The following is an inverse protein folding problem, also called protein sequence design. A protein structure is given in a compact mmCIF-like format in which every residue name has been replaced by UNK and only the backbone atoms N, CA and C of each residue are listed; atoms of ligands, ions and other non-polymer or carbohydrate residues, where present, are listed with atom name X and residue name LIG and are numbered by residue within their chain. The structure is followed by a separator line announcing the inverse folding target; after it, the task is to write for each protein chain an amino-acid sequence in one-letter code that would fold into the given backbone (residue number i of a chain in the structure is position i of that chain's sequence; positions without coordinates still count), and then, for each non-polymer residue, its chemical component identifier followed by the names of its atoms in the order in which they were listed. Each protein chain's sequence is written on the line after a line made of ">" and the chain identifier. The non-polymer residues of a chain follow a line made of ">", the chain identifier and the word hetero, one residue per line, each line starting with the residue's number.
data_IF_575996443638
#
_entry.id   IF_575996443638
#
_cell.length_a   1.000
_cell.length_b   1.000
_cell.length_c   1.000
_cell.angle_alpha   90.00
_cell.angle_beta   90.00
_cell.angle_gamma   90.00
#
_symmetry.space_group_name_H-M   'P 1'
#
loop_
_entity.id
_entity.type
_entity.pdbx_description
1 polymer ?
#
# COMPACT_ATOMS: atom_id res chain seq x y z
N UNK A 1 9.95 -0.11 -7.06
CA UNK A 1 9.78 1.14 -7.15
C UNK A 1 11.32 2.20 -6.95
N UNK A 2 10.57 2.99 -7.17
CA UNK A 2 11.89 4.48 -7.75
C UNK A 2 11.69 5.76 -6.03
N UNK A 3 12.56 6.28 -5.87
CA UNK A 3 12.76 7.63 -5.58
C UNK A 3 11.10 8.38 -5.54
N UNK A 4 10.82 8.71 -6.77
CA UNK A 4 9.90 9.26 -7.45
C UNK A 4 8.28 8.88 -7.14
N UNK A 5 8.50 7.48 -7.05
CA UNK A 5 7.33 6.63 -6.80
C UNK A 5 6.93 6.91 -5.20
N UNK A 6 7.67 7.31 -4.24
CA UNK A 6 7.59 7.43 -2.62
C UNK A 6 7.33 8.57 -2.23
N UNK A 7 8.15 9.81 -2.63
CA UNK A 7 8.33 10.78 -2.10
C UNK A 7 7.76 12.30 -3.42
N UNK A 8 7.18 11.97 -4.32
CA UNK A 8 6.02 12.53 -4.99
C UNK A 8 4.93 12.92 -4.84
N UNK A 9 4.47 14.14 -3.99
CA UNK A 9 3.58 14.19 -3.97
C UNK A 9 2.40 14.74 -4.67
N UNK A 10 0.92 14.86 -4.36
CA UNK A 10 0.05 14.73 -5.36
C UNK A 10 0.02 15.47 -6.10
N UNK A 11 0.65 17.11 -6.00
CA UNK A 11 0.96 18.20 -6.96
C UNK A 11 2.22 18.10 -7.85
N UNK A 12 2.76 16.82 -7.91
CA UNK A 12 4.14 16.43 -8.63
C UNK A 12 5.29 17.00 -7.92
N UNK A 13 5.20 17.74 -6.80
CA UNK A 13 6.44 17.86 -6.13
C UNK A 13 7.28 16.57 -5.66
N UNK A 14 8.84 16.86 -5.90
CA UNK A 14 9.71 16.04 -5.22
C UNK A 14 9.81 16.49 -3.70
N UNK A 15 9.36 15.41 -2.80
CA UNK A 15 9.25 16.19 -1.09
C UNK A 15 9.64 15.23 -0.38
N UNK A 16 10.80 14.66 0.34
CA UNK A 16 11.25 14.22 0.94
C UNK A 16 11.12 14.21 2.50
N UNK A 17 10.71 15.19 2.72
CA UNK A 17 10.23 15.70 4.30
C UNK A 17 9.00 15.13 4.81
N UNK A 18 9.00 14.56 6.33
CA UNK A 18 8.35 14.75 7.36
C UNK A 18 6.94 15.25 7.11
N UNK A 19 5.86 14.75 6.75
CA UNK A 19 4.79 15.22 6.71
C UNK A 19 3.90 15.66 5.04
N UNK A 20 4.93 15.17 4.01
CA UNK A 20 4.67 15.89 2.95
C UNK A 20 3.50 14.56 2.47
N UNK A 21 2.33 15.27 1.39
CA UNK A 21 1.62 14.35 1.08
C UNK A 21 1.78 13.45 -0.41
N UNK A 22 2.37 12.54 0.34
CA UNK A 22 3.40 11.46 -0.68
C UNK A 22 2.91 10.05 -0.17
N UNK A 23 3.67 9.21 -0.88
CA UNK A 23 3.17 7.91 -0.52
C UNK A 23 4.27 7.21 0.54
N UNK A 24 5.55 7.94 0.97
CA UNK A 24 6.60 7.42 1.95
C UNK A 24 5.87 8.24 3.54
N UNK A 25 5.39 9.00 3.51
CA UNK A 25 4.20 9.61 4.81
C UNK A 25 3.36 8.90 4.88
N UNK A 26 2.40 8.48 4.04
CA UNK A 26 0.96 7.74 4.07
C UNK A 26 1.77 6.67 4.54
N UNK A 27 2.53 5.46 3.89
CA UNK A 27 2.79 4.16 4.12
C UNK A 27 3.32 4.60 5.85
N UNK A 28 4.42 5.20 6.11
CA UNK A 28 5.04 5.55 7.17
C UNK A 28 3.97 5.94 8.21
N UNK A 29 2.96 6.20 8.34
CA UNK A 29 1.70 6.40 9.31
C UNK A 29 0.78 5.55 9.32
N UNK A 30 0.37 4.56 8.14
CA UNK A 30 0.10 3.75 7.82
C UNK A 30 0.56 2.23 9.01
N UNK A 31 1.56 1.73 8.40
CA UNK A 31 2.42 1.09 9.77
C UNK A 31 2.13 1.21 10.67
N UNK A 32 2.46 1.86 11.41
CA UNK A 32 2.49 2.45 12.91
C UNK A 32 1.03 2.40 13.40
N UNK A 33 0.50 2.86 12.88
CA UNK A 33 -1.54 2.90 13.17
C UNK A 33 -1.96 1.98 13.08
N UNK A 34 -1.73 0.94 12.36
CA UNK A 34 -2.42 -0.15 12.08
C UNK A 34 -1.67 -1.20 12.99
N UNK A 35 -0.31 -0.77 13.43
CA UNK A 35 0.21 -1.85 14.52
C UNK A 35 -0.07 -1.21 15.73
N UNK A 36 -0.92 -0.24 15.93
CA UNK A 36 -1.27 0.40 17.72
C UNK A 36 -0.80 0.96 18.02
N UNK A 37 0.73 1.81 16.78
CA UNK A 37 1.76 2.98 17.94
C UNK A 37 1.41 4.24 17.58
N UNK A 38 0.26 4.80 16.67
CA UNK A 38 -0.03 5.84 16.85
C UNK A 38 0.50 7.18 17.80
N UNK A 39 0.13 6.70 18.88
CA UNK A 39 0.37 7.40 19.90
C UNK A 39 2.13 7.93 20.17
N UNK A 40 2.91 6.85 19.66
CA UNK A 40 4.37 7.28 19.33
C UNK A 40 4.43 7.76 18.57
N UNK A 41 4.11 7.72 17.44
CA UNK A 41 4.35 8.70 16.11
C UNK A 41 3.91 10.24 16.22
N UNK A 42 2.95 10.34 16.89
CA UNK A 42 2.26 11.47 17.24
C UNK A 42 3.50 12.33 17.85
N UNK A 43 4.50 11.66 18.71
CA UNK A 43 5.38 12.07 19.66
C UNK A 43 6.69 11.95 18.75
N UNK A 44 7.16 10.72 18.33
CA UNK A 44 8.48 10.49 17.83
C UNK A 44 8.09 10.68 16.19
N UNK A 45 7.55 10.52 15.87
CA UNK A 45 7.33 10.53 13.93
C UNK A 45 8.29 11.08 13.05
N UNK A 46 8.62 12.43 13.70
CA UNK A 46 9.67 13.08 12.65
C UNK A 46 11.01 12.43 13.09
N UNK A 47 11.57 12.37 14.17
CA UNK A 47 12.94 11.14 14.52
C UNK A 47 12.62 10.35 13.77
N UNK A 48 11.55 9.66 14.19
CA UNK A 48 11.86 8.00 13.76
C UNK A 48 11.74 8.00 12.12
N UNK A 49 10.71 8.62 11.35
CA UNK A 49 10.50 8.94 9.91
C UNK A 49 12.14 9.10 9.26
N UNK A 50 12.99 10.42 10.13
CA UNK A 50 13.62 11.35 8.93
C UNK A 50 15.03 10.18 9.55
N UNK A 51 15.44 9.07 10.53
CA UNK A 51 16.08 8.32 10.85
C UNK A 51 16.09 7.21 9.93
N UNK A 52 14.63 6.94 9.62
CA UNK A 52 14.78 5.93 9.01
C UNK A 52 14.90 5.86 7.17
N UNK A 53 14.32 7.15 7.24
CA UNK A 53 14.56 7.64 5.37
C UNK A 53 15.99 7.39 5.59
N UNK A 54 17.36 8.18 6.47
CA UNK A 54 18.43 8.32 6.14
C UNK A 54 19.54 7.52 6.32
N UNK A 55 18.40 6.02 7.07
CA UNK A 55 19.00 4.50 7.33
C UNK A 55 18.63 3.56 5.94
N UNK A 56 18.11 4.20 4.70
CA UNK A 56 17.39 3.55 3.62
C UNK A 56 15.82 2.99 3.52
N UNK A 57 15.05 3.43 4.83
CA UNK A 57 13.99 2.38 5.15
C UNK A 57 13.18 2.18 3.66
N UNK A 58 13.08 3.24 3.09
CA UNK A 58 12.07 2.98 1.76
C UNK A 58 12.32 2.22 0.57
N UNK A 59 13.68 2.43 0.36
CA UNK A 59 14.14 1.73 -0.17
C UNK A 59 14.14 -0.06 0.12
N UNK A 60 14.49 -0.34 1.12
CA UNK A 60 14.11 -1.35 2.11
C UNK A 60 12.59 -2.37 1.69
N UNK A 61 11.76 -1.43 1.43
CA UNK A 61 10.52 -1.91 1.37
C UNK A 61 9.98 -1.49 0.04
N UNK A 62 10.96 -1.30 -0.90
CA UNK A 62 10.64 -1.26 -2.32
C UNK A 62 10.37 -2.38 -3.26
N UNK A 63 11.04 -3.53 -2.84
CA UNK A 63 11.01 -4.57 -3.50
C UNK A 63 10.48 -6.04 -3.17
N UNK A 64 9.06 -6.00 -3.51
CA UNK A 64 8.12 -6.63 -3.03
C UNK A 64 8.29 -8.16 -3.48
N UNK A 65 8.65 -8.96 -2.49
CA UNK A 65 8.47 -10.73 -3.02
C UNK A 65 7.36 -11.08 -2.80
N UNK A 66 6.25 -11.32 -4.19
CA UNK A 66 5.28 -11.79 -4.94
C UNK A 66 5.18 -13.09 -5.12
N UNK A 67 4.53 -14.23 -3.92
CA UNK A 67 4.27 -15.17 -3.65
C UNK A 67 3.51 -15.58 -5.20
N UNK A 68 2.35 -15.15 -5.22
CA UNK A 68 1.08 -15.89 -6.40
C UNK A 68 0.54 -14.77 -6.88
N UNK A 69 -0.25 -14.55 -8.01
CA UNK A 69 -1.40 -13.14 -8.39
C UNK A 69 -2.07 -14.50 -8.79
N UNK A 70 -3.92 -14.46 -8.31
CA UNK A 70 -4.71 -15.09 -9.16
C UNK A 70 -5.54 -14.25 -9.43
N UNK A 71 -6.82 -14.76 -10.08
CA UNK A 71 -8.20 -14.07 -10.24
C UNK A 71 -9.00 -14.50 -10.05
N UNK A 72 -10.05 -14.41 -8.99
CA UNK A 72 -11.53 -14.94 -8.89
C UNK A 72 -11.87 -14.83 -10.07
N UNK A 73 -12.49 -16.36 -10.39
CA UNK A 73 -13.36 -16.89 -11.93
C UNK A 73 -14.86 -16.08 -11.74
N UNK A 74 -15.19 -15.84 -10.47
CA UNK A 74 -16.69 -15.88 -9.94
C UNK A 74 -16.97 -14.14 -10.04
N UNK A 75 -15.80 -13.66 -9.11
CA UNK A 75 -15.84 -12.19 -8.46
C UNK A 75 -14.95 -10.90 -9.91
N UNK A 76 -14.01 -11.92 -10.54
CA UNK A 76 -12.86 -11.21 -11.58
C UNK A 76 -11.82 -10.67 -10.56
N UNK A 77 -12.03 -10.33 -8.84
CA UNK A 77 -11.25 -9.76 -7.97
C UNK A 77 -9.81 -10.23 -8.07
N UNK A 78 -8.61 -9.84 -8.50
CA UNK A 78 -7.04 -9.98 -8.22
C UNK A 78 -7.11 -10.02 -6.96
N UNK A 79 -6.19 -11.69 -6.40
CA UNK A 79 -5.52 -11.63 -5.26
C UNK A 79 -3.64 -11.82 -5.66
N UNK A 80 -2.95 -10.84 -4.74
CA UNK A 80 -1.81 -10.41 -4.82
C UNK A 80 -1.63 -11.51 -2.97
N UNK A 81 -0.81 -12.35 -3.37
CA UNK A 81 -0.04 -13.10 -1.95
C UNK A 81 1.76 -12.32 -2.11
N UNK A 82 1.93 -11.30 -1.10
CA UNK A 82 3.16 -10.74 -0.89
C UNK A 82 3.74 -11.88 0.38
N UNK A 83 5.09 -11.71 -0.02
CA UNK A 83 5.97 -12.30 1.27
C UNK A 83 6.60 -10.65 2.10
N UNK A 84 6.41 -10.61 3.23
CA UNK A 84 7.16 -10.19 3.97
C UNK A 84 7.68 -9.81 5.38
N UNK A 85 7.37 -8.81 6.31
CA UNK A 85 8.26 -9.12 7.88
C UNK A 85 6.70 -9.39 8.43
N UNK A 86 6.61 -10.23 9.62
CA UNK A 86 5.79 -10.50 10.28
C UNK A 86 6.44 -9.51 11.58
N UNK A 87 7.53 -9.61 11.84
CA UNK A 87 8.30 -8.19 12.65
C UNK A 87 9.14 -7.75 11.92
N UNK A 88 9.07 -6.25 11.38
CA UNK A 88 9.79 -5.77 10.61
C UNK A 88 10.78 -4.51 12.22
N UNK A 89 9.78 -4.97 12.99
CA UNK A 89 10.85 -3.52 14.21
C UNK A 89 12.82 -3.80 14.14
N UNK A 90 13.30 -4.51 13.74
CA UNK A 90 15.02 -4.30 13.68
C UNK A 90 14.94 -3.65 12.42
N UNK A 91 13.96 -3.43 11.04
CA UNK A 91 14.51 -2.97 10.54
C UNK A 91 13.39 -1.16 9.99
N UNK A 92 12.40 -1.27 10.90
CA UNK A 92 11.92 0.20 10.77
C UNK A 92 12.56 0.97 11.96
N UNK A 93 13.11 0.35 13.23
CA UNK A 93 13.65 0.91 14.05
C UNK A 93 15.01 1.00 14.39
N UNK A 94 15.17 0.58 13.23
CA UNK A 94 17.21 0.45 12.78
C UNK A 94 17.42 2.07 13.28
N UNK A 95 18.87 1.64 13.78
CA UNK A 95 19.84 2.95 14.09
C UNK A 95 18.67 4.04 15.37
N UNK A 96 17.40 3.62 15.68
CA UNK A 96 16.91 4.41 16.59
C UNK A 96 18.04 4.36 17.78
N UNK A 97 17.28 5.74 18.78
CA UNK A 97 17.96 5.23 19.67
C UNK A 97 17.13 4.64 21.25
N UNK A 98 17.88 3.12 21.75
CA UNK A 98 16.86 2.51 22.89
C UNK A 98 15.90 3.21 23.41
N UNK A 99 16.09 4.75 24.03
CA UNK A 99 14.77 5.35 24.82
C UNK A 99 13.48 5.58 23.61
N UNK A 100 13.86 5.58 21.99
CA UNK A 100 12.75 5.84 21.39
C UNK A 100 12.22 3.93 21.37
N UNK A 101 12.94 3.17 20.72
CA UNK A 101 12.93 1.85 20.35
C UNK A 101 12.25 1.30 21.76
N UNK A 102 12.07 1.52 23.06
CA UNK A 102 11.27 1.22 24.69
C UNK A 102 9.82 1.29 24.00
N UNK A 103 9.14 1.93 23.31
CA UNK A 103 7.69 2.79 22.99
C UNK A 103 7.17 1.51 22.25
N UNK A 104 7.67 0.47 21.84
CA UNK A 104 7.11 -0.49 20.70
C UNK A 104 6.98 -1.47 21.54
N UNK A 105 7.44 -1.78 22.89
CA UNK A 105 7.67 -2.62 23.54
C UNK A 105 8.03 -4.45 22.98
N UNK A 106 7.20 -5.29 23.19
CA UNK A 106 7.28 -6.58 23.03
C UNK A 106 6.16 -6.74 21.29
N UNK A 107 5.44 -6.37 20.93
CA UNK A 107 4.47 -6.28 19.73
C UNK A 107 4.78 -6.05 18.45
N UNK A 108 4.90 -7.15 17.70
CA UNK A 108 5.29 -6.90 16.52
C UNK A 108 5.11 -6.01 15.21
N UNK A 109 5.93 -5.43 14.43
CA UNK A 109 5.22 -4.46 13.85
C UNK A 109 5.13 -5.18 12.33
N UNK A 110 4.16 -5.78 12.09
CA UNK A 110 4.20 -6.49 11.05
C UNK A 110 3.51 -5.47 9.53
N UNK A 111 4.93 -5.61 8.47
CA UNK A 111 4.88 -5.07 7.46
C UNK A 111 4.80 -5.58 6.03
N UNK A 112 3.82 -5.62 4.94
CA UNK A 112 4.36 -6.03 3.72
C UNK A 112 5.15 -4.81 3.02
N UNK A 113 6.26 -5.34 2.09
CA UNK A 113 6.69 -4.26 1.01
C UNK A 113 5.50 -3.57 0.27
N UNK A 114 6.08 -2.55 -0.71
CA UNK A 114 4.54 -2.04 -1.15
C UNK A 114 4.89 -2.52 -2.80
N UNK A 115 3.72 -2.68 -3.52
CA UNK A 115 3.65 -3.01 -4.84
C UNK A 115 3.29 -2.01 -5.39
N UNK A 116 3.71 -1.49 -6.50
CA UNK A 116 3.23 -0.96 -7.72
C UNK A 116 2.71 -1.46 -8.54
N UNK A 117 1.11 -1.59 -8.74
CA UNK A 117 0.19 -2.32 -9.82
C UNK A 117 -0.23 -1.38 -10.60
N UNK A 118 -0.31 -1.95 -11.87
CA UNK A 118 -1.07 -1.25 -12.97
C UNK A 118 -1.83 -1.79 -13.42
N UNK A 119 -3.33 -1.97 -13.32
CA UNK A 119 -4.37 -2.48 -13.68
C UNK A 119 -5.45 -1.75 -14.49
N UNK A 120 -5.86 -2.03 -15.62
CA UNK A 120 -6.83 -1.51 -16.25
C UNK A 120 -6.78 0.38 -16.38
N UNK A 121 -5.43 0.21 -16.55
CA UNK A 121 -4.67 1.78 -17.13
C UNK A 121 -4.49 2.51 -16.21
N UNK A 122 -4.63 1.54 -14.85
CA UNK A 122 -4.89 2.99 -13.43
C UNK A 122 -3.59 2.31 -12.60
N UNK A 123 -2.56 2.98 -12.63
CA UNK A 123 -1.83 2.57 -11.73
C UNK A 123 -1.93 3.06 -10.07
N UNK A 124 -1.58 1.79 -9.38
CA UNK A 124 -2.06 2.09 -7.34
C UNK A 124 -1.17 1.35 -6.87
N UNK A 125 -0.92 1.94 -5.64
CA UNK A 125 0.29 1.49 -4.78
C UNK A 125 -0.29 0.63 -4.01
N UNK A 126 0.12 -0.73 -3.48
CA UNK A 126 -0.82 -1.50 -2.38
C UNK A 126 0.08 -2.02 -1.20
N UNK A 127 -0.56 -1.93 -0.30
CA UNK A 127 0.61 -3.02 1.02
C UNK A 127 -0.46 -3.48 2.14
N UNK A 128 0.13 -4.53 3.10
CA UNK A 128 -1.21 -4.90 3.98
C UNK A 128 -0.17 -4.46 5.26
N UNK A 129 -0.58 -5.06 6.58
CA UNK A 129 -0.34 -4.74 8.08
C UNK A 129 -0.95 -5.99 8.79
N UNK A 130 -1.59 -6.83 8.18
CA UNK A 130 -1.82 -8.13 8.57
C UNK A 130 -1.24 -9.31 8.02
N UNK A 131 -0.30 -10.05 8.85
CA UNK A 131 -0.02 -11.30 7.91
C UNK A 131 -0.07 -12.41 9.00
N UNK A 132 -0.12 -13.37 8.02
CA UNK A 132 -0.17 -14.96 8.59
C UNK A 132 1.63 -15.49 8.64
N UNK A 133 2.04 -15.48 10.20
CA UNK A 133 3.03 -16.41 9.75
C UNK A 133 3.93 -17.32 8.59
N UNK A 134 4.25 -17.22 8.36
CA UNK A 134 4.80 -18.80 7.07
C UNK A 134 5.80 -19.62 7.50
N UNK A 135 6.17 -19.34 8.86
CA UNK A 135 7.29 -20.39 9.45
C UNK A 135 8.72 -20.28 8.70
N UNK A 136 8.76 -19.55 7.49
CA UNK A 136 9.78 -19.84 6.16
C UNK A 136 10.57 -18.19 6.77
N UNK A 137 12.04 -18.45 6.16
CA UNK A 137 12.95 -17.22 6.73
C UNK A 137 13.83 -17.02 5.20
N UNK A 138 13.94 -16.04 5.20
CA UNK A 138 14.84 -16.03 3.98
C UNK A 138 17.04 -16.14 4.42
N UNK A 139 17.07 -17.30 3.89
CA UNK A 139 18.36 -17.73 3.83
C UNK A 139 19.55 -17.09 3.67
N UNK A 140 19.85 -15.80 3.81
CA UNK A 140 20.57 -14.65 3.63
C UNK A 140 20.82 -13.58 4.90
N UNK A 141 19.35 -13.23 5.62
CA UNK A 141 19.73 -12.56 6.29
C UNK A 141 18.65 -13.32 7.99
N UNK A 142 18.22 -14.64 7.40
CA UNK A 142 17.48 -15.10 8.61
C UNK A 142 16.32 -14.67 9.23
N UNK A 143 15.64 -13.39 8.60
CA UNK A 143 14.50 -12.65 9.09
C UNK A 143 13.53 -12.02 8.30
N UNK A 144 13.97 -11.83 7.13
CA UNK A 144 12.76 -12.10 6.10
C UNK A 144 12.28 -12.77 5.28
N UNK A 145 10.76 -12.27 5.02
CA UNK A 145 9.97 -13.26 4.43
C UNK A 145 9.61 -13.77 5.49
N UNK A 146 9.23 -14.00 6.54
CA UNK A 146 8.42 -14.67 7.06
C UNK A 146 6.96 -14.03 8.08
N UNK A 147 5.98 -13.10 7.10
CA UNK A 147 4.92 -12.92 7.03
C UNK A 147 4.21 -13.03 5.60
N UNK A 148 2.93 -14.07 5.67
CA UNK A 148 2.53 -13.88 4.30
C UNK A 148 1.35 -12.64 4.56
N UNK A 149 1.10 -12.02 3.25
CA UNK A 149 -0.13 -11.09 3.06
C UNK A 149 -0.78 -11.48 1.82
N UNK A 150 -2.14 -11.06 1.98
CA UNK A 150 -3.00 -10.99 0.57
C UNK A 150 -3.41 -9.71 0.81
N UNK A 151 -3.24 -9.08 -0.60
CA UNK A 151 -4.19 -8.20 -1.25
C UNK A 151 -5.04 -8.41 -2.17
N UNK A 152 -6.31 -7.96 -1.90
CA UNK A 152 -7.31 -7.67 -2.80
C UNK A 152 -7.41 -6.48 -3.76
N UNK A 153 -7.70 -7.09 -5.08
CA UNK A 153 -7.39 -5.93 -5.75
C UNK A 153 -8.86 -5.85 -6.82
N UNK A 154 -9.65 -5.01 -6.98
CA UNK A 154 -11.66 -5.17 -7.62
C UNK A 154 -10.58 -4.83 -8.68
N UNK A 155 -11.37 -5.37 -9.60
CA UNK A 155 -11.47 -5.13 -11.01
C UNK A 155 -11.72 -3.66 -11.33
N UNK A 156 -11.31 -2.85 -12.43
CA UNK A 156 -11.59 -1.62 -12.98
C UNK A 156 -12.42 -1.70 -13.85
N UNK A 157 -13.85 -1.08 -14.01
CA UNK A 157 -14.88 -1.44 -14.81
C UNK A 157 -14.13 -1.18 -16.12
N UNK A 158 -14.61 -1.99 -17.27
CA UNK A 158 -13.82 -1.75 -18.74
C UNK A 158 -14.35 -0.35 -19.23
N UNK A 159 -13.71 0.23 -19.63
CA UNK A 159 -13.97 1.62 -20.59
C UNK A 159 -15.39 1.55 -21.67
N UNK A 160 -15.63 0.39 -22.27
CA UNK A 160 -16.05 0.04 -23.39
C UNK A 160 -17.77 -0.42 -22.43
N UNK A 161 -17.63 -0.75 -20.99
CA UNK A 161 -18.76 -1.08 -20.55
C UNK A 161 -19.25 0.53 -20.05
N UNK A 162 -18.72 0.99 -19.62
CA UNK A 162 -18.47 2.85 -19.31
C UNK A 162 -19.46 3.57 -20.36
N UNK A 163 -18.34 3.25 -22.13
CA UNK A 163 -19.26 3.97 -23.09
C UNK A 163 -21.23 3.00 -23.51
N UNK A 164 -21.23 2.01 -22.90
CA UNK A 164 -22.20 1.14 -23.76
C UNK A 164 -23.20 1.78 -22.30
N UNK A 165 -22.82 1.78 -20.79
CA UNK A 165 -23.62 2.73 -20.17
C UNK A 165 -24.37 4.07 -20.47
N UNK A 166 -23.47 5.05 -21.06
CA UNK A 166 -23.37 6.67 -21.02
C UNK A 166 -23.95 6.08 -22.18
N UNK A 167 -24.14 5.52 -23.59
CA UNK A 167 -24.76 5.44 -24.51
C UNK A 167 -26.14 5.27 -24.67
N UNK A 168 -26.42 4.12 -23.64
CA UNK A 168 -27.65 3.40 -23.19
C UNK A 168 -28.77 4.28 -22.24
N UNK A 169 -27.97 5.08 -21.34
CA UNK A 169 -28.58 5.96 -20.61
C UNK A 169 -29.10 7.27 -21.55
N UNK A 170 -28.44 7.95 -22.53
CA UNK A 170 -28.47 8.65 -23.70
C UNK A 170 -30.11 8.79 -24.54
N UNK A 171 -29.77 7.46 -25.15
CA UNK A 171 -30.85 6.53 -25.68
C UNK A 171 -32.14 6.66 -24.99
N UNK A 172 -31.81 6.22 -24.00
CA UNK A 172 -32.73 5.93 -22.91
C UNK A 172 -33.88 7.75 -22.40
N UNK A 173 -32.67 8.64 -22.33
CA UNK A 173 -33.48 9.79 -22.33
C UNK A 173 -33.70 10.32 -23.25
N UNK A 174 -32.76 10.58 -24.52
CA UNK A 174 -33.64 10.75 -26.04
C UNK A 174 -35.04 9.99 -26.26
N UNK A 175 -35.47 8.66 -26.68
CA UNK A 175 -36.71 8.30 -26.34
C UNK A 175 -37.72 8.94 -25.32
N UNK A 176 -37.37 8.84 -24.29
CA UNK A 176 -38.14 9.52 -23.05
C UNK A 176 -39.12 11.11 -23.32
N UNK A 177 -37.82 11.77 -24.13
CA UNK A 177 -38.04 12.92 -25.06
C UNK A 177 -39.36 12.69 -26.12
N UNK A 178 -38.52 12.02 -26.89
CA UNK A 178 -39.62 11.69 -28.03
C UNK A 178 -40.91 11.39 -27.69
N UNK A 179 -41.00 10.62 -26.90
CA UNK A 179 -42.21 9.92 -26.70
C UNK A 179 -43.28 10.93 -25.36
N UNK A 180 -43.03 11.53 -24.73
CA UNK A 180 -43.54 13.30 -24.03
C UNK A 180 -43.97 14.41 -24.86
N UNK A 181 -43.25 14.46 -26.26
CA UNK A 181 -43.80 15.02 -27.40
C UNK A 181 -44.87 14.52 -28.13
N UNK A 182 -45.12 13.48 -28.27
CA UNK A 182 -46.65 12.91 -29.44
C UNK A 182 -47.65 12.32 -28.29
N UNK A 183 -47.93 13.07 -26.78
CA UNK A 183 -49.01 13.00 -26.62
C UNK A 183 -49.41 13.78 -26.29
#
# INVERSE_FOLDING_TARGET
>A
MNGADWFTTKTGTYDTGYGADNLANRWFQDVFAANGFSSVINVFGSTIYNTGLNAGLFQRFSDPNVSYVNQDTATSDIKIGLAGHFDAKTLLLKALPSSVVANFGTTPLQASEVIKLTYGGVTQYKYSFSATGSGLTASDDGISHNGNYELTVQPVPEPTTMLGLALGASGLLAAKRKRSKTA
#
